data_IF_182345223787
#
_entry.id   IF_182345223787
#
_cell.length_a   1.000
_cell.length_b   1.000
_cell.length_c   1.000
_cell.angle_alpha   90.00
_cell.angle_beta   90.00
_cell.angle_gamma   90.00
#
_symmetry.space_group_name_H-M   'P 1'
#
loop_
_entity.id
_entity.type
_entity.pdbx_description
1 polymer ?
#
# COMPACT_ATOMS: atom_id res chain seq x y z
N UNK A 1 0.66 8.08 14.14
CA UNK A 1 1.19 7.45 12.52
C UNK A 1 0.64 7.64 11.55
N UNK A 2 0.87 8.16 10.54
CA UNK A 2 -0.03 8.33 9.19
C UNK A 2 0.14 7.50 8.52
N UNK A 3 -0.69 6.51 7.95
CA UNK A 3 -0.07 5.04 7.33
C UNK A 3 -1.31 5.31 5.76
N UNK A 4 -0.57 5.41 4.62
CA UNK A 4 -1.34 5.37 3.13
C UNK A 4 -1.26 3.37 2.65
N UNK A 5 -1.93 3.54 2.05
CA UNK A 5 -1.78 2.26 1.24
C UNK A 5 -2.20 2.20 0.03
N UNK A 6 -1.19 1.84 -0.66
CA UNK A 6 -1.65 1.55 -2.37
C UNK A 6 -2.23 0.21 -2.72
N UNK A 7 -3.84 -0.05 -2.75
CA UNK A 7 -4.06 -1.14 -3.08
C UNK A 7 -4.72 -1.49 -4.64
N UNK A 8 -4.98 -2.83 -5.26
CA UNK A 8 -5.76 -3.13 -6.62
C UNK A 8 -6.86 -3.53 -5.83
N UNK A 9 -7.87 -3.92 -7.13
CA UNK A 9 -8.73 -5.02 -6.82
C UNK A 9 -8.47 -6.08 -7.08
N UNK A 10 -8.80 -7.35 -6.28
CA UNK A 10 -8.70 -8.55 -6.09
C UNK A 10 -7.52 -9.03 -6.01
N UNK A 11 -7.38 -8.08 -4.48
CA UNK A 11 -5.72 -8.36 -3.87
C UNK A 11 -6.10 -8.94 -2.86
N UNK A 12 -5.59 -9.99 -2.09
CA UNK A 12 -5.47 -10.86 -1.25
C UNK A 12 -4.77 -10.06 -0.21
N UNK A 13 -4.02 -9.87 -0.26
CA UNK A 13 -2.56 -9.28 0.82
C UNK A 13 -2.92 -7.64 0.59
N UNK A 14 -3.51 -6.98 -0.14
CA UNK A 14 -4.43 -5.67 0.18
C UNK A 14 -5.27 -5.47 1.09
N UNK A 15 -6.08 -6.76 1.13
CA UNK A 15 -7.32 -7.00 2.07
C UNK A 15 -6.38 -7.37 3.61
N UNK A 16 -5.91 -8.15 3.52
CA UNK A 16 -4.85 -8.64 4.78
C UNK A 16 -4.72 -7.72 5.40
N UNK A 17 -3.91 -6.80 4.89
CA UNK A 17 -3.37 -5.58 5.42
C UNK A 17 -4.26 -4.44 6.12
N UNK A 18 -4.92 -4.31 5.56
CA UNK A 18 -6.79 -3.51 5.73
C UNK A 18 -6.85 -4.13 7.29
N UNK A 19 -7.22 -5.61 7.37
CA UNK A 19 -7.85 -6.72 8.17
C UNK A 19 -6.77 -5.95 9.55
N UNK A 20 -5.78 -6.78 9.46
CA UNK A 20 -4.53 -6.33 10.35
C UNK A 20 -4.76 -4.65 11.10
N UNK A 21 -4.67 -3.33 10.08
CA UNK A 21 -4.86 -2.44 10.68
C UNK A 21 -5.95 -2.16 11.48
N UNK A 22 -7.43 -2.78 10.67
CA UNK A 22 -8.12 -2.06 11.62
C UNK A 22 -8.57 -2.64 12.61
N UNK A 23 -8.15 -4.02 12.86
CA UNK A 23 -7.94 -4.74 14.38
C UNK A 23 -6.90 -4.26 15.08
N UNK A 24 -6.14 -3.70 14.87
CA UNK A 24 -4.85 -3.10 15.52
C UNK A 24 -4.84 -1.31 15.77
N UNK A 25 -6.47 -1.16 15.32
CA UNK A 25 -6.61 0.10 15.57
C UNK A 25 -6.09 1.44 14.96
N UNK A 26 -5.24 1.21 13.95
CA UNK A 26 -4.18 2.05 12.97
C UNK A 26 -5.23 2.79 11.92
N UNK A 27 -5.92 3.82 12.30
CA UNK A 27 -5.91 4.74 10.70
C UNK A 27 -5.29 4.55 9.75
N UNK A 28 -5.53 4.15 8.36
CA UNK A 28 -5.01 4.50 7.07
C UNK A 28 -5.87 4.94 6.22
N UNK A 29 -4.83 5.81 5.01
CA UNK A 29 -6.00 6.29 3.84
C UNK A 29 -5.47 4.86 2.90
N UNK A 30 -6.84 4.66 1.88
CA UNK A 30 -6.12 3.55 1.07
C UNK A 30 -6.48 4.53 -0.55
N UNK A 31 -5.34 4.73 -1.50
CA UNK A 31 -5.90 4.88 -3.05
C UNK A 31 -6.12 3.62 -3.78
N UNK A 32 -6.53 3.62 -4.12
CA UNK A 32 -6.67 2.17 -5.35
C UNK A 32 -6.36 2.58 -6.87
N UNK A 33 -5.80 1.91 -6.84
CA UNK A 33 -5.08 1.88 -8.35
C UNK A 33 -5.31 0.89 -9.13
N UNK A 34 -5.65 1.33 -10.69
CA UNK A 34 -5.95 0.45 -11.84
C UNK A 34 -5.16 -0.49 -12.14
N UNK A 35 -4.94 -1.58 -12.50
CA UNK A 35 -4.44 -2.04 -13.39
C UNK A 35 -4.27 -1.66 -15.02
N UNK A 36 -3.21 -1.98 -15.14
CA UNK A 36 -2.63 -1.62 -17.02
C UNK A 36 -4.27 -2.60 -17.68
N UNK A 37 -4.58 -3.33 -17.23
CA UNK A 37 -5.12 -4.40 -18.36
C UNK A 37 -6.48 -3.96 -17.80
N UNK A 38 -7.27 -3.55 -16.96
CA UNK A 38 -8.40 -2.95 -16.63
C UNK A 38 -8.79 -1.95 -17.22
N UNK A 39 -8.07 -1.22 -17.62
CA UNK A 39 -8.65 0.26 -18.61
C UNK A 39 -9.03 1.18 -17.93
N UNK A 40 -10.76 1.31 -18.16
CA UNK A 40 -11.23 1.92 -17.31
C UNK A 40 -11.51 1.12 -15.37
N UNK A 41 -12.24 2.32 -14.99
CA UNK A 41 -12.96 2.15 -13.62
C UNK A 41 -12.38 2.66 -12.93
N UNK A 42 -12.55 2.14 -10.97
CA UNK A 42 -12.30 3.23 -10.22
C UNK A 42 -11.13 3.53 -9.64
N UNK A 43 -10.48 4.41 -9.21
CA UNK A 43 -8.92 4.60 -8.55
C UNK A 43 -8.16 5.18 -9.57
N UNK A 44 -7.10 5.73 -8.64
CA UNK A 44 -6.06 5.90 -9.67
C UNK A 44 -5.22 5.29 -10.78
N UNK A 45 -5.30 5.71 -12.33
CA UNK A 45 -4.33 5.11 -13.36
C UNK A 45 -3.30 4.60 -13.04
N UNK A 46 -2.77 3.30 -13.43
CA UNK A 46 -1.48 2.73 -13.37
C UNK A 46 -0.43 4.16 -13.61
N UNK A 47 -0.47 4.49 -14.51
CA UNK A 47 0.54 5.70 -14.75
C UNK A 47 1.19 6.74 -13.90
N UNK A 48 -0.62 7.26 -13.63
CA UNK A 48 -0.68 8.80 -12.66
C UNK A 48 0.09 8.05 -11.15
N UNK A 49 0.05 6.99 -10.66
CA UNK A 49 0.80 6.31 -9.69
C UNK A 49 2.03 5.73 -9.96
N UNK A 50 2.43 5.64 -10.81
CA UNK A 50 3.81 5.74 -11.24
C UNK A 50 4.65 6.62 -11.26
N UNK A 51 3.73 8.04 -11.59
CA UNK A 51 4.75 9.62 -11.45
C UNK A 51 4.51 10.11 -10.34
N UNK A 52 3.61 10.05 -9.51
CA UNK A 52 3.43 10.09 -8.10
C UNK A 52 4.08 9.61 -7.31
N UNK A 53 4.55 8.83 -7.34
CA UNK A 53 5.55 7.82 -6.17
C UNK A 53 6.48 7.10 -7.03
N UNK A 54 7.61 8.04 -7.18
CA UNK A 54 9.36 7.72 -7.94
C UNK A 54 9.68 7.29 -6.83
N UNK A 55 9.73 6.96 -5.76
CA UNK A 55 10.41 6.05 -4.60
C UNK A 55 10.44 4.86 -4.52
N UNK A 56 9.11 4.32 -5.14
CA UNK A 56 8.59 3.06 -5.28
C UNK A 56 10.27 2.30 -6.25
N UNK A 57 10.86 1.64 -6.33
CA UNK A 57 11.60 0.44 -6.59
C UNK A 57 10.99 -0.24 -7.91
N UNK A 58 12.09 0.28 -9.16
CA UNK A 58 10.98 -0.29 -10.32
C UNK A 58 11.17 -1.90 -10.19
N UNK A 59 11.24 -2.32 -9.82
CA UNK A 59 11.17 -4.12 -9.70
C UNK A 59 10.01 -4.37 -8.56
N UNK A 60 9.54 -3.33 -7.99
CA UNK A 60 8.64 -3.32 -7.02
C UNK A 60 7.51 -2.87 -7.17
N UNK A 61 7.25 -2.35 -8.53
CA UNK A 61 5.97 -1.53 -8.85
C UNK A 61 4.46 -2.10 -8.99
N UNK A 62 4.84 -3.44 -9.17
CA UNK A 62 3.66 -3.85 -9.61
C UNK A 62 3.28 -4.37 -8.34
N UNK A 63 3.90 -4.99 -7.49
CA UNK A 63 3.88 -5.32 -5.81
C UNK A 63 2.54 -5.05 -5.12
N UNK A 64 1.82 -5.32 -4.73
CA UNK A 64 0.61 -4.33 -3.63
C UNK A 64 0.48 -5.23 -2.79
N UNK A 65 0.11 -5.06 -1.54
CA UNK A 65 0.04 -3.08 -1.27
C UNK A 65 1.39 -2.81 -1.06
N UNK A 66 1.26 -1.23 -1.67
CA UNK A 66 2.58 -0.42 -1.67
C UNK A 66 2.05 0.32 -0.19
N UNK A 67 3.07 0.67 0.91
CA UNK A 67 3.04 1.29 2.24
C UNK A 67 3.62 2.14 2.42
N UNK A 68 2.99 3.43 2.83
CA UNK A 68 3.87 4.43 3.69
C UNK A 68 3.45 4.63 5.25
N UNK A 69 4.57 4.80 5.82
CA UNK A 69 4.73 5.28 6.97
C UNK A 69 4.97 6.56 7.18
N UNK A 70 3.73 7.86 7.15
CA UNK A 70 4.69 8.87 7.61
C UNK A 70 5.16 10.25 6.45
N UNK A 71 4.57 9.38 5.43
CA UNK A 71 5.17 10.03 4.29
C UNK A 71 6.45 9.54 3.84
N UNK A 72 6.66 8.20 4.11
CA UNK A 72 8.23 7.39 4.18
C UNK A 72 7.93 6.30 3.50
N UNK A 73 7.91 5.51 2.03
CA UNK A 73 8.00 4.50 1.96
C UNK A 73 8.32 3.25 2.50
N UNK A 74 7.91 2.08 3.02
CA UNK A 74 8.20 1.07 3.81
C UNK A 74 8.15 -0.31 2.79
N UNK A 75 7.39 -0.50 2.04
CA UNK A 75 7.36 -1.63 0.96
C UNK A 75 5.75 -2.05 1.05
N UNK A 76 5.77 -3.57 0.64
CA UNK A 76 4.93 -4.30 0.58
C UNK A 76 3.97 -5.02 1.80
N UNK A 77 2.64 -5.66 1.69
CA UNK A 77 2.41 -5.75 3.22
C UNK A 77 3.62 -6.60 4.46
N UNK A 78 4.53 -7.70 4.23
CA UNK A 78 5.84 -8.14 4.50
C UNK A 78 6.73 -6.77 5.26
N UNK A 79 6.86 -6.08 4.42
CA UNK A 79 7.91 -5.02 5.18
C UNK A 79 6.95 -4.29 5.78
N UNK A 80 6.25 -3.79 5.83
CA UNK A 80 4.76 -3.15 6.72
C UNK A 80 4.77 -3.81 8.11
N UNK A 81 4.36 -4.85 7.97
CA UNK A 81 4.26 -5.85 9.21
C UNK A 81 5.30 -6.24 10.08
N UNK A 82 6.41 -5.77 9.46
CA UNK A 82 7.99 -6.02 10.37
C UNK A 82 8.05 -5.10 10.61
N UNK A 83 7.81 -3.50 10.10
CA UNK A 83 7.72 -2.62 10.89
C UNK A 83 6.83 -1.91 12.08
N UNK A 84 5.85 -2.62 11.90
CA UNK A 84 4.56 -2.44 13.23
C UNK A 84 5.42 -3.25 14.12
N UNK A 85 5.56 -4.66 14.01
CA UNK A 85 6.11 -5.14 14.98
C UNK A 85 7.43 -4.86 15.81
N UNK A 86 8.38 -4.13 14.28
CA UNK A 86 9.77 -3.47 15.93
C UNK A 86 9.08 -1.84 16.54
N UNK A 87 8.43 -1.44 15.73
CA UNK A 87 7.86 -0.51 16.96
C UNK A 87 7.26 -0.84 17.83
N UNK A 88 6.34 -1.79 17.81
CA UNK A 88 5.76 -2.89 19.46
C UNK A 88 6.43 -2.90 20.15
N UNK A 89 7.90 -3.40 20.24
CA UNK A 89 8.67 -3.94 20.89
C UNK A 89 9.51 -3.29 21.23
N UNK A 90 9.31 -1.86 21.50
CA UNK A 90 10.20 -1.00 22.39
C UNK A 90 9.94 -0.79 23.39
#
# INVERSE_FOLDING_TARGET
MEVKIYSINDCKYCEALKTVLLESFIPFIEVKVRRLVEGEGEGMSFTDYLELEPDIPVAKRCIFPQVYFDGKYVGNMRDALDYLYKNETK
#
